data_IF_173719734161
#
_entry.id   IF_173719734161
#
_cell.length_a   1.000
_cell.length_b   1.000
_cell.length_c   1.000
_cell.angle_alpha   90.00
_cell.angle_beta   90.00
_cell.angle_gamma   90.00
#
_symmetry.space_group_name_H-M   'P 1'
#
loop_
_entity.id
_entity.type
_entity.pdbx_description
1 polymer ?
#
# COMPACT_ATOMS: atom_id res chain seq x y z
N UNK A 1 -27.36 -8.36 -5.65
CA UNK A 1 -26.07 -7.89 -5.44
C UNK A 1 -26.74 -6.40 -4.70
N UNK A 2 -26.99 -6.06 -3.62
CA UNK A 2 -27.72 -5.30 -3.01
C UNK A 2 -26.89 -3.88 -2.58
N UNK A 3 -26.22 -3.10 -2.69
CA UNK A 3 -26.70 -1.71 -2.44
C UNK A 3 -26.28 -0.42 -2.98
N UNK A 4 -25.21 -0.18 -3.51
CA UNK A 4 -25.02 0.79 -5.30
C UNK A 4 -25.53 0.43 -6.41
N UNK A 5 -26.25 1.66 -6.97
CA UNK A 5 -26.41 1.99 -8.20
C UNK A 5 -24.97 2.78 -9.42
N UNK A 6 -24.62 3.11 -8.18
CA UNK A 6 -22.90 3.53 -8.75
C UNK A 6 -21.96 3.50 -7.68
N UNK A 7 -20.68 2.68 -8.40
CA UNK A 7 -19.58 2.92 -7.12
C UNK A 7 -18.50 3.93 -8.21
N UNK A 8 -17.72 4.41 -7.52
CA UNK A 8 -16.73 5.44 -7.63
C UNK A 8 -15.98 4.93 -8.43
N UNK A 9 -15.64 3.94 -8.48
CA UNK A 9 -14.75 2.68 -8.81
C UNK A 9 -15.51 1.88 -9.83
N UNK A 10 -15.77 1.75 -10.99
CA UNK A 10 -16.58 0.67 -11.65
C UNK A 10 -16.11 -0.83 -12.36
N UNK A 11 -14.87 -1.02 -11.95
CA UNK A 11 -14.02 -1.91 -12.04
C UNK A 11 -13.10 -2.05 -10.84
N UNK A 12 -12.45 -3.78 -10.81
CA UNK A 12 -11.36 -3.61 -10.15
C UNK A 12 -9.66 -3.37 -10.58
N UNK A 13 -9.61 -3.12 -12.45
CA UNK A 13 -8.39 -2.25 -12.69
C UNK A 13 -8.52 -0.77 -12.83
N UNK A 14 -10.08 -0.26 -12.62
CA UNK A 14 -9.92 1.24 -12.51
C UNK A 14 -9.14 1.76 -11.80
N UNK A 15 -8.75 3.02 -12.81
CA UNK A 15 -7.67 4.03 -11.94
C UNK A 15 -8.57 4.15 -10.83
N UNK A 16 -7.90 5.03 -9.80
CA UNK A 16 -8.60 5.56 -8.51
C UNK A 16 -7.75 6.97 -8.79
N UNK A 17 -8.41 7.78 -8.93
CA UNK A 17 -8.43 9.23 -9.36
C UNK A 17 -8.98 10.08 -7.86
N UNK A 18 -9.27 9.31 -6.83
CA UNK A 18 -10.29 10.19 -5.93
C UNK A 18 -9.85 9.48 -4.82
N UNK A 19 -9.63 9.60 -3.25
CA UNK A 19 -9.87 8.53 -2.52
C UNK A 19 -11.25 8.29 -1.87
N UNK A 20 -11.04 6.82 -1.65
CA UNK A 20 -12.04 5.77 -1.89
C UNK A 20 -12.29 5.27 -0.42
N UNK A 21 -13.83 5.46 0.16
CA UNK A 21 -13.85 5.13 1.01
C UNK A 21 -14.68 3.56 0.99
N UNK A 22 -14.03 2.25 1.75
CA UNK A 22 -14.23 1.36 1.85
C UNK A 22 -15.38 1.23 2.24
N UNK A 23 -15.94 1.13 3.87
CA UNK A 23 -16.78 1.51 4.60
C UNK A 23 -18.25 1.69 4.00
N UNK A 24 -18.30 2.52 2.72
CA UNK A 24 -19.04 2.91 1.80
C UNK A 24 -19.36 2.31 0.77
N UNK A 25 -18.31 1.13 0.93
CA UNK A 25 -18.17 0.61 -0.29
C UNK A 25 -18.28 1.06 -1.96
N UNK A 26 -17.39 1.95 -1.84
CA UNK A 26 -16.76 2.94 -2.84
C UNK A 26 -15.66 2.03 -3.65
N UNK A 27 -15.36 1.09 -3.36
CA UNK A 27 -14.10 0.24 -3.91
C UNK A 27 -15.09 -1.00 -4.71
N UNK A 28 -14.27 -2.00 -5.46
CA UNK A 28 -15.00 -3.05 -6.10
C UNK A 28 -14.28 -4.40 -4.95
N UNK A 29 -15.23 -4.98 -4.18
CA UNK A 29 -14.88 -5.87 -3.44
C UNK A 29 -15.07 -7.31 -3.60
N UNK A 30 -13.79 -8.56 -3.33
CA UNK A 30 -12.46 -8.17 -2.45
C UNK A 30 -11.60 -7.13 -2.45
N UNK A 31 -11.47 -6.65 -1.24
CA UNK A 31 -10.24 -5.38 -1.52
C UNK A 31 -9.09 -5.78 -0.38
N UNK A 32 -7.57 -5.89 -1.12
CA UNK A 32 -6.79 -6.12 -0.02
C UNK A 32 -6.54 -4.28 0.34
N UNK A 33 -6.21 -4.65 1.86
CA UNK A 33 -5.70 -3.37 2.88
C UNK A 33 -4.55 -3.00 3.49
N UNK A 34 -3.90 -2.00 2.95
CA UNK A 34 -2.83 -1.90 4.56
C UNK A 34 -2.81 -0.95 5.14
N UNK A 35 -2.50 -0.88 6.56
CA UNK A 35 -2.91 0.20 7.28
C UNK A 35 -1.30 0.86 7.33
N UNK A 36 -1.59 2.04 6.45
CA UNK A 36 -0.79 2.96 6.28
C UNK A 36 0.38 3.19 7.78
N UNK A 37 -0.04 3.44 8.42
CA UNK A 37 1.38 3.82 9.32
C UNK A 37 1.56 2.55 10.16
N UNK A 38 1.52 1.14 9.96
CA UNK A 38 1.84 -0.14 9.93
C UNK A 38 2.94 -0.34 9.18
N UNK A 39 2.78 0.42 7.94
CA UNK A 39 3.52 0.15 6.83
C UNK A 39 5.05 1.24 6.76
N UNK A 40 4.64 2.32 7.63
CA UNK A 40 5.49 3.64 7.54
C UNK A 40 6.40 2.89 8.87
N UNK A 41 5.83 2.56 9.85
CA UNK A 41 6.68 2.00 11.22
C UNK A 41 7.36 0.68 10.26
N UNK A 42 6.81 -0.14 9.69
CA UNK A 42 8.16 -0.90 9.44
C UNK A 42 9.10 -0.79 8.46
N UNK A 43 8.66 0.06 7.82
CA UNK A 43 9.82 0.34 6.44
C UNK A 43 10.95 0.94 7.57
N UNK A 44 10.60 2.50 8.35
CA UNK A 44 11.54 2.84 9.19
C UNK A 44 12.46 1.88 10.49
N UNK A 45 11.59 1.11 10.74
CA UNK A 45 12.11 0.17 11.71
C UNK A 45 13.22 -0.61 11.09
N UNK A 46 12.60 -1.77 10.03
CA UNK A 46 13.53 -2.12 9.09
C UNK A 46 15.38 -1.43 8.58
N UNK A 47 15.29 -0.29 8.11
CA UNK A 47 15.63 0.64 7.88
C UNK A 47 17.12 1.25 9.45
N UNK A 48 16.55 1.70 9.90
CA UNK A 48 16.98 1.59 11.45
C UNK A 48 17.85 0.25 12.01
N UNK A 49 17.14 -0.25 11.63
CA UNK A 49 17.93 -2.35 11.78
C UNK A 49 19.09 -2.15 11.59
N UNK A 50 19.26 -2.17 9.85
CA UNK A 50 19.93 -2.09 8.93
C UNK A 50 21.36 -1.04 9.55
N UNK A 51 21.14 -0.04 9.87
CA UNK A 51 21.68 1.47 10.37
C UNK A 51 22.34 0.73 11.49
N UNK A 52 21.74 0.18 12.57
CA UNK A 52 22.55 0.08 13.68
C UNK A 52 23.31 -1.23 13.26
N UNK A 53 23.33 -2.10 12.18
CA UNK A 53 23.82 -3.31 12.26
C UNK A 53 24.94 -2.81 10.98
N UNK A 54 25.34 -1.58 10.78
CA UNK A 54 26.63 -1.36 9.41
C UNK A 54 26.03 -1.86 8.28
N UNK A 55 24.88 -2.28 7.85
CA UNK A 55 24.77 -2.94 6.87
C UNK A 55 24.05 -2.34 5.41
N UNK A 56 23.80 -2.49 4.43
CA UNK A 56 23.00 -1.87 3.21
C UNK A 56 21.21 -2.88 3.69
N UNK A 57 20.44 -2.01 3.40
CA UNK A 57 19.29 -2.64 3.17
C UNK A 57 19.05 -2.37 1.77
N UNK A 58 18.86 -4.07 1.26
CA UNK A 58 18.73 -4.04 -0.54
C UNK A 58 17.28 -4.78 -0.58
N UNK A 59 15.78 -3.45 -0.25
CA UNK A 59 14.47 -4.04 -0.37
C UNK A 59 14.17 -5.27 -1.74
N UNK A 60 13.20 -6.44 -1.20
CA UNK A 60 12.95 -6.73 -2.42
C UNK A 60 12.25 -6.75 -3.08
N UNK A 61 11.62 -6.03 -4.34
CA UNK A 61 10.56 -5.85 -5.24
C UNK A 61 9.40 -6.48 -5.16
N UNK A 62 9.53 -8.00 -5.36
CA UNK A 62 8.55 -9.15 -5.39
C UNK A 62 7.49 -8.93 -4.26
N UNK A 63 7.86 -8.95 -3.36
CA UNK A 63 7.09 -9.24 -2.23
C UNK A 63 5.39 -7.99 -2.41
N UNK A 64 6.19 -6.77 -2.97
CA UNK A 64 4.81 -6.07 -3.04
C UNK A 64 3.98 -5.63 -3.87
N UNK A 65 4.95 -5.95 -5.43
CA UNK A 65 4.82 -5.49 -6.63
C UNK A 65 4.01 -4.73 -6.74
N UNK A 66 4.15 -3.44 -5.82
CA UNK A 66 3.67 -2.08 -5.48
C UNK A 66 4.54 -1.12 -5.98
N UNK A 67 4.77 -0.52 -6.95
CA UNK A 67 6.26 0.71 -7.18
C UNK A 67 6.27 1.66 -5.95
N UNK A 68 5.19 2.24 -5.44
CA UNK A 68 5.09 2.98 -4.42
C UNK A 68 5.25 2.92 -3.39
N UNK A 69 5.28 1.63 -2.58
CA UNK A 69 5.81 0.80 -1.61
C UNK A 69 7.30 0.52 -1.65
N UNK A 70 7.86 0.05 -3.08
CA UNK A 70 9.29 -0.32 -2.81
C UNK A 70 10.07 1.10 -3.04
N UNK A 71 9.56 2.28 -3.68
CA UNK A 71 10.02 3.80 -3.84
C UNK A 71 9.98 3.84 -2.14
N UNK A 72 9.19 3.84 -1.13
CA UNK A 72 8.70 4.36 0.22
C UNK A 72 10.09 3.65 0.89
N UNK A 73 10.19 2.41 0.64
CA UNK A 73 11.31 1.55 1.44
C UNK A 73 12.74 2.49 0.87
N UNK A 74 13.09 2.23 -0.71
CA UNK A 74 14.50 2.91 -0.88
C UNK A 74 14.62 4.69 -0.65
N UNK A 75 13.50 5.54 -0.31
CA UNK A 75 13.34 6.58 0.23
C UNK A 75 13.88 6.87 1.98
N UNK A 76 13.71 5.56 2.66
CA UNK A 76 14.05 5.29 3.70
C UNK A 76 15.79 5.16 4.29
N UNK A 77 16.22 4.31 3.27
CA UNK A 77 17.38 4.17 2.83
C UNK A 77 17.69 2.94 2.23
#
# INVERSE_FOLDING_TARGET
MKYHSDTLIPHKAAAMAAPANLLAEEVCLPAALLKKTALENNIAWMQRYADARGVSLAPHGKTTMTPWIFQAQQRAG
#
